data_IF_901107311984
#
_entry.id   IF_901107311984
#
_cell.length_a   1.000
_cell.length_b   1.000
_cell.length_c   1.000
_cell.angle_alpha   90.00
_cell.angle_beta   90.00
_cell.angle_gamma   90.00
#
_symmetry.space_group_name_H-M   'P 1'
#
loop_
_entity.id
_entity.type
_entity.pdbx_description
1 polymer ?
#
# COMPACT_ATOMS: atom_id res chain seq x y z
N UNK A 1 -43.64 -37.84 22.91
CA UNK A 1 -43.26 -36.48 23.40
C UNK A 1 -42.19 -36.36 24.73
N UNK A 2 -40.95 -36.09 24.34
CA UNK A 2 -39.53 -36.15 25.36
C UNK A 2 -38.21 -35.83 24.68
N UNK A 3 -38.37 -34.60 24.93
CA UNK A 3 -36.98 -33.76 24.78
C UNK A 3 -36.31 -33.98 26.01
N UNK A 4 -35.05 -34.85 24.98
CA UNK A 4 -33.59 -35.25 26.46
C UNK A 4 -32.57 -34.00 25.99
N UNK A 5 -32.76 -33.01 27.25
CA UNK A 5 -31.35 -32.64 27.31
C UNK A 5 -30.61 -33.40 27.71
N UNK A 6 -29.38 -33.23 27.18
CA UNK A 6 -28.18 -33.97 27.26
C UNK A 6 -26.62 -32.94 28.30
N UNK A 7 -26.44 -33.25 29.65
CA UNK A 7 -25.52 -32.27 30.08
C UNK A 7 -24.41 -32.41 29.57
N UNK A 8 -23.42 -31.50 29.16
CA UNK A 8 -22.21 -31.40 29.17
C UNK A 8 -21.70 -31.31 30.28
N UNK A 9 -20.76 -32.12 30.52
CA UNK A 9 -19.75 -32.56 31.75
C UNK A 9 -18.60 -31.62 31.33
N UNK A 10 -18.53 -30.53 32.01
CA UNK A 10 -17.13 -30.04 31.83
C UNK A 10 -15.96 -30.42 32.76
N UNK A 11 -14.88 -31.17 32.43
CA UNK A 11 -13.72 -31.76 33.76
C UNK A 11 -13.30 -30.64 33.77
N UNK A 12 -12.94 -30.15 34.37
CA UNK A 12 -11.88 -29.24 35.87
C UNK A 12 -10.94 -30.05 36.02
N UNK A 13 -9.49 -29.92 35.09
CA UNK A 13 -8.41 -30.70 35.36
C UNK A 13 -7.69 -29.56 35.77
N UNK A 14 -7.73 -29.19 37.10
CA UNK A 14 -6.35 -28.71 38.41
C UNK A 14 -4.99 -29.32 38.27
N UNK A 15 -4.06 -28.46 37.60
CA UNK A 15 -2.68 -28.76 37.87
C UNK A 15 -1.71 -27.92 38.35
N UNK A 16 -1.64 -27.40 39.49
CA UNK A 16 -0.39 -26.25 40.37
C UNK A 16 -1.69 -25.45 40.28
N UNK A 17 -2.54 -24.92 40.95
CA UNK A 17 -2.87 -24.22 41.83
C UNK A 17 -3.69 -22.92 41.27
N UNK A 18 -3.20 -22.73 39.64
CA UNK A 18 -3.64 -21.72 38.54
C UNK A 18 -4.94 -22.46 37.80
N UNK A 19 -6.30 -21.76 37.57
CA UNK A 19 -7.12 -22.40 36.71
C UNK A 19 -6.65 -22.33 35.14
N UNK A 20 -6.04 -23.14 34.39
CA UNK A 20 -6.06 -23.66 33.27
C UNK A 20 -7.31 -22.88 32.63
N UNK A 21 -7.65 -21.62 32.10
CA UNK A 21 -8.24 -21.07 31.30
C UNK A 21 -8.42 -22.10 29.86
N UNK A 22 -9.71 -22.57 29.48
CA UNK A 22 -9.78 -23.39 28.69
C UNK A 22 -9.58 -22.79 26.81
N UNK A 23 -8.99 -23.19 26.07
CA UNK A 23 -9.45 -23.24 24.81
C UNK A 23 -10.27 -22.35 24.08
N UNK A 24 -11.30 -21.74 25.18
CA UNK A 24 -12.19 -20.29 24.64
C UNK A 24 -11.25 -19.17 23.98
N UNK A 25 -9.96 -18.92 24.24
CA UNK A 25 -8.86 -17.63 24.31
C UNK A 25 -8.04 -17.89 22.81
N UNK A 26 -8.95 -18.61 22.16
CA UNK A 26 -8.11 -18.98 20.73
C UNK A 26 -8.35 -17.53 19.43
N UNK A 27 -9.70 -17.23 19.96
CA UNK A 27 -10.09 -15.95 18.89
C UNK A 27 -9.73 -14.72 19.67
N UNK A 28 -8.62 -14.29 20.57
CA UNK A 28 -8.08 -12.71 21.10
C UNK A 28 -6.95 -12.45 20.43
N UNK A 29 -7.29 -11.55 20.28
CA UNK A 29 -6.83 -10.17 19.58
C UNK A 29 -4.97 -10.86 19.04
N UNK A 30 -4.85 -10.84 17.59
CA UNK A 30 -3.53 -11.55 17.06
C UNK A 30 -2.73 -10.18 16.76
N UNK A 31 -1.73 -9.79 17.64
CA UNK A 31 -1.05 -8.98 17.31
C UNK A 31 0.23 -9.58 16.05
N UNK A 32 -0.13 -8.53 14.64
CA UNK A 32 0.58 -8.67 13.31
C UNK A 32 1.29 -7.70 13.57
N UNK A 33 2.23 -8.11 12.26
CA UNK A 33 3.65 -7.04 12.32
C UNK A 33 3.62 -6.05 11.11
N UNK A 34 2.46 -6.74 10.63
CA UNK A 34 1.72 -5.14 9.38
C UNK A 34 0.85 -4.42 9.96
N UNK A 35 0.85 -3.93 11.25
CA UNK A 35 0.68 -2.81 12.00
C UNK A 35 1.64 -2.19 12.31
N UNK A 36 1.65 -0.77 12.01
CA UNK A 36 3.10 0.24 11.93
C UNK A 36 2.86 0.34 13.57
N UNK A 37 2.22 -0.19 14.87
CA UNK A 37 2.54 -0.16 15.85
C UNK A 37 3.68 -1.15 16.62
N UNK A 38 2.97 -2.16 16.31
CA UNK A 38 4.15 -3.31 16.46
C UNK A 38 4.98 -3.54 16.07
N UNK A 39 5.18 -2.75 14.95
CA UNK A 39 6.53 -3.53 13.71
C UNK A 39 7.44 -2.36 14.50
N UNK A 40 6.85 -1.06 14.91
CA UNK A 40 8.27 -0.22 15.13
C UNK A 40 8.42 -0.31 16.59
N UNK A 41 7.24 -1.01 17.95
CA UNK A 41 7.52 -1.40 19.38
C UNK A 41 8.31 -2.18 19.45
N UNK A 42 8.49 -3.61 18.21
CA UNK A 42 9.61 -4.54 18.32
C UNK A 42 10.91 -4.70 17.37
N UNK A 43 10.52 -4.13 16.20
CA UNK A 43 11.50 -4.06 15.73
C UNK A 43 12.75 -2.35 15.40
N UNK A 44 11.64 -1.59 15.99
CA UNK A 44 12.65 0.31 16.52
C UNK A 44 12.66 0.63 17.42
N UNK A 45 13.39 -0.87 18.89
CA UNK A 45 14.10 -0.42 20.07
C UNK A 45 14.79 -0.91 20.14
N UNK A 46 16.19 -0.21 21.21
CA UNK A 46 17.22 -0.68 20.90
C UNK A 46 17.25 -2.02 22.18
N UNK A 47 16.22 -3.00 22.51
CA UNK A 47 16.25 -4.25 23.26
C UNK A 47 16.03 -5.14 21.94
N UNK A 48 16.08 -4.38 20.89
CA UNK A 48 15.79 -5.41 20.15
C UNK A 48 16.46 -5.21 18.75
N UNK A 49 17.64 -4.69 18.94
CA UNK A 49 18.44 -4.05 17.98
C UNK A 49 18.95 -5.06 17.30
N UNK A 50 19.28 -6.53 17.55
CA UNK A 50 19.86 -7.48 16.97
C UNK A 50 18.45 -7.81 15.87
N UNK A 51 17.51 -8.05 16.43
CA UNK A 51 16.43 -8.50 15.24
C UNK A 51 16.54 -7.69 13.75
N UNK A 52 16.57 -6.32 13.62
CA UNK A 52 16.63 -4.99 13.22
C UNK A 52 17.89 -5.82 12.45
N UNK A 53 19.33 -5.63 13.13
CA UNK A 53 20.10 -5.98 12.48
C UNK A 53 20.38 -7.27 11.16
N UNK A 54 19.54 -8.50 12.24
CA UNK A 54 19.49 -9.54 10.82
C UNK A 54 18.41 -9.56 9.83
N UNK A 55 17.90 -8.51 9.94
CA UNK A 55 16.51 -8.00 8.82
C UNK A 55 17.42 -7.32 7.93
N UNK A 56 18.32 -6.17 8.49
CA UNK A 56 18.68 -5.41 7.53
C UNK A 56 19.96 -6.60 6.88
N UNK A 57 20.92 -7.00 7.40
CA UNK A 57 21.34 -8.37 6.59
C UNK A 57 21.00 -8.89 5.38
N UNK A 58 19.56 -9.16 5.48
CA UNK A 58 18.85 -9.66 4.48
C UNK A 58 18.35 -9.26 3.34
N UNK A 59 18.48 -7.49 3.68
CA UNK A 59 17.81 -6.64 2.38
C UNK A 59 19.25 -5.78 1.94
N UNK A 60 20.13 -5.30 2.61
CA UNK A 60 21.47 -4.39 2.30
C UNK A 60 22.45 -5.44 2.20
N UNK A 61 23.71 -4.83 1.44
CA UNK A 61 24.58 -5.36 1.14
C UNK A 61 26.02 -4.82 1.96
N UNK A 62 25.59 -4.59 3.20
CA UNK A 62 26.21 -3.82 4.81
C UNK A 62 27.20 -4.53 5.36
N UNK A 63 28.85 -4.37 5.60
CA UNK A 63 29.00 -5.45 6.39
C UNK A 63 28.68 -5.38 7.90
N UNK A 64 29.06 -6.30 8.91
CA UNK A 64 28.74 -6.28 9.77
C UNK A 64 28.82 -5.35 10.86
N UNK A 65 29.86 -4.35 10.87
CA UNK A 65 30.10 -3.81 11.63
C UNK A 65 29.71 -2.09 11.39
N UNK A 66 28.95 -2.14 9.75
CA UNK A 66 28.01 -1.14 9.67
C UNK A 66 26.72 -1.30 10.34
N UNK A 67 26.30 -2.40 10.45
CA UNK A 67 25.35 -3.18 10.72
C UNK A 67 25.37 -2.82 12.41
N UNK A 68 26.20 -3.27 13.09
CA UNK A 68 26.65 -3.61 14.48
C UNK A 68 26.31 -2.47 15.33
N UNK A 69 27.38 -0.90 14.49
CA UNK A 69 26.93 0.17 15.28
C UNK A 69 25.87 1.32 14.36
N UNK A 70 24.77 0.55 14.53
CA UNK A 70 23.21 1.30 13.89
C UNK A 70 22.83 2.11 15.36
N UNK A 71 22.32 3.40 14.99
CA UNK A 71 22.01 4.09 16.02
C UNK A 71 20.18 4.15 15.78
N UNK A 72 19.60 4.06 16.49
CA UNK A 72 18.19 4.76 16.70
C UNK A 72 17.84 6.00 16.24
N UNK A 73 17.49 6.87 15.03
CA UNK A 73 17.50 8.48 15.10
C UNK A 73 15.77 8.85 16.05
N UNK A 74 14.98 8.39 16.18
CA UNK A 74 13.88 8.17 17.03
C UNK A 74 13.55 7.67 17.63
N UNK A 75 14.03 8.08 19.24
CA UNK A 75 14.12 8.00 20.51
C UNK A 75 12.54 7.63 21.03
N UNK A 76 12.30 6.68 22.07
CA UNK A 76 11.26 5.94 22.22
C UNK A 76 9.86 6.86 21.49
N UNK A 77 8.56 6.07 21.68
CA UNK A 77 7.33 6.51 21.80
C UNK A 77 6.88 7.48 22.22
N UNK A 78 6.62 8.63 22.34
CA UNK A 78 6.24 9.59 23.08
C UNK A 78 4.65 8.98 23.24
N UNK A 79 4.05 9.38 24.46
CA UNK A 79 2.52 9.49 24.93
C UNK A 79 1.72 10.40 23.69
N UNK A 80 2.24 11.59 23.00
CA UNK A 80 2.10 12.42 21.98
C UNK A 80 2.19 12.29 20.91
N UNK A 81 3.08 11.17 20.21
CA UNK A 81 3.04 10.58 18.83
C UNK A 81 2.59 9.73 18.41
N UNK A 82 1.54 9.08 19.75
CA UNK A 82 0.57 8.12 19.68
C UNK A 82 -0.80 9.09 19.62
N UNK A 83 -0.73 10.62 19.92
CA UNK A 83 -2.47 11.68 20.00
C UNK A 83 -2.36 11.59 18.39
N UNK A 84 -1.23 12.00 17.55
CA UNK A 84 -0.80 12.42 16.66
C UNK A 84 -1.42 11.48 15.45
N UNK A 85 -2.74 12.05 15.07
CA UNK A 85 -3.66 10.53 14.17
C UNK A 85 -3.02 11.01 12.59
N UNK A 86 -1.72 11.64 12.63
CA UNK A 86 -1.36 11.19 11.05
C UNK A 86 0.20 10.87 11.01
N UNK A 87 0.37 10.63 12.31
CA UNK A 87 1.91 10.11 12.63
C UNK A 87 2.01 8.53 11.92
N UNK A 88 3.18 8.46 10.91
CA UNK A 88 3.61 7.21 10.25
C UNK A 88 4.69 7.17 11.14
N UNK A 89 4.49 5.89 11.91
CA UNK A 89 5.60 5.07 12.59
C UNK A 89 6.09 3.82 11.52
N UNK A 90 7.31 4.69 11.37
CA UNK A 90 8.98 4.71 10.22
C UNK A 90 10.13 4.11 11.56
N UNK A 91 10.61 3.67 11.70
CA UNK A 91 11.89 2.96 12.24
C UNK A 91 12.76 3.59 11.60
N UNK A 92 13.68 4.49 11.90
CA UNK A 92 14.52 5.28 11.68
C UNK A 92 16.37 5.26 12.35
N UNK A 93 17.47 5.05 10.93
CA UNK A 93 18.29 4.41 11.72
C UNK A 93 19.32 5.56 11.27
N UNK A 94 20.55 5.66 11.92
CA UNK A 94 21.76 5.69 11.13
C UNK A 94 22.74 4.89 11.66
N UNK A 95 23.73 5.02 10.38
CA UNK A 95 24.86 3.91 10.46
C UNK A 95 26.24 4.77 11.01
N UNK A 96 27.08 4.21 11.45
CA UNK A 96 28.37 4.83 11.55
C UNK A 96 29.06 5.59 10.42
N UNK A 97 29.17 5.14 8.72
CA UNK A 97 29.40 6.23 8.20
C UNK A 97 28.25 7.32 7.39
N UNK A 98 27.06 7.51 8.67
CA UNK A 98 26.16 8.70 7.97
C UNK A 98 25.05 8.07 7.46
N UNK A 99 24.89 6.97 6.77
CA UNK A 99 23.98 6.66 5.74
C UNK A 99 23.03 6.35 7.28
N UNK A 100 21.34 6.96 6.49
CA UNK A 100 20.39 7.01 6.92
C UNK A 100 19.61 6.09 6.34
N UNK A 101 18.56 4.97 6.98
CA UNK A 101 17.95 4.27 6.58
C UNK A 101 16.57 4.73 7.06
N UNK A 102 15.30 4.72 6.23
CA UNK A 102 13.88 4.83 6.89
C UNK A 102 13.14 3.59 6.52
N UNK A 103 12.51 2.67 7.36
CA UNK A 103 12.01 1.32 7.25
C UNK A 103 10.60 1.48 8.03
N UNK A 104 9.32 1.40 6.57
CA UNK A 104 8.24 1.98 6.80
C UNK A 104 7.46 0.48 6.30
N UNK A 105 6.65 0.37 6.42
CA UNK A 105 5.45 -0.89 6.59
C UNK A 105 4.25 -0.20 6.23
N UNK A 106 3.96 -0.59 4.96
CA UNK A 106 2.40 0.01 4.31
C UNK A 106 1.63 -1.39 4.29
N UNK A 107 0.39 -1.03 4.48
CA UNK A 107 -0.97 -2.04 4.65
C UNK A 107 -1.61 -1.70 2.87
N UNK A 108 -1.21 -1.19 1.93
CA UNK A 108 -1.36 -1.16 1.09
C UNK A 108 -0.58 -0.26 -0.14
N UNK A 109 -0.78 -0.89 -1.28
CA UNK A 109 0.03 0.03 -1.95
C UNK A 109 -1.05 0.74 -2.94
N UNK A 110 -0.57 2.54 -3.06
CA UNK A 110 -1.16 3.16 -3.92
C UNK A 110 -0.63 4.08 -5.05
N UNK A 111 -1.20 4.90 -5.76
CA UNK A 111 -0.35 5.47 -7.09
C UNK A 111 0.25 6.36 -6.45
N UNK A 112 0.23 7.05 -5.04
CA UNK A 112 0.71 8.28 -4.75
C UNK A 112 2.28 7.63 -3.90
N UNK A 113 2.50 5.98 -3.51
CA UNK A 113 3.59 6.13 -2.71
C UNK A 113 4.75 6.34 -3.24
N UNK A 114 5.41 5.78 -4.65
CA UNK A 114 6.26 5.98 -5.00
C UNK A 114 6.70 7.93 -4.86
N UNK A 115 6.05 8.76 -5.02
CA UNK A 115 6.16 10.05 -4.93
C UNK A 115 6.47 10.70 -3.28
N UNK A 116 5.83 9.36 -2.37
CA UNK A 116 5.72 9.67 -1.12
C UNK A 116 6.76 9.51 -0.87
N UNK A 117 7.33 8.38 -1.14
CA UNK A 117 8.64 7.58 -0.63
C UNK A 117 9.97 8.70 -1.22
N UNK A 118 9.82 9.16 -2.81
CA UNK A 118 10.76 10.16 -2.60
C UNK A 118 10.71 11.30 -2.12
N UNK A 119 9.51 11.86 -1.72
CA UNK A 119 9.25 12.95 -0.76
C UNK A 119 9.90 12.85 0.84
N UNK A 120 9.59 11.50 1.51
CA UNK A 120 10.33 11.29 2.59
C UNK A 120 12.11 11.21 2.79
N UNK A 121 12.52 10.65 1.22
CA UNK A 121 13.98 10.47 0.82
C UNK A 121 14.70 11.72 1.32
N UNK A 122 13.15 12.82 0.13
CA UNK A 122 14.12 14.18 -0.41
C UNK A 122 14.18 14.89 1.11
N UNK A 123 13.44 14.66 2.12
CA UNK A 123 13.19 14.98 2.99
C UNK A 123 14.81 14.86 4.09
N UNK A 124 14.52 13.34 4.31
CA UNK A 124 15.84 12.46 4.80
C UNK A 124 16.92 13.10 4.93
N UNK A 125 17.02 13.14 3.05
CA UNK A 125 18.61 13.59 2.79
C UNK A 125 19.26 15.03 3.41
N UNK A 126 18.07 16.07 3.50
CA UNK A 126 18.61 17.78 3.56
C UNK A 126 18.27 17.79 4.41
N UNK A 127 17.71 16.95 5.77
CA UNK A 127 17.12 17.17 7.03
C UNK A 127 18.55 18.23 7.82
N UNK A 128 19.75 17.41 7.92
CA UNK A 128 20.53 18.13 8.61
C UNK A 128 21.29 19.04 7.87
N UNK A 129 21.21 19.38 6.84
CA UNK A 129 22.10 20.31 5.65
C UNK A 129 21.67 21.81 5.78
N UNK A 130 22.82 22.28 6.13
CA UNK A 130 22.50 24.12 6.34
C UNK A 130 23.33 24.64 5.25
N UNK A 131 22.74 26.30 5.05
CA UNK A 131 23.14 26.83 4.67
C UNK A 131 24.07 27.02 3.97
N UNK A 132 25.41 27.17 3.22
CA UNK A 132 26.58 27.15 3.26
C UNK A 132 27.94 26.18 3.55
N UNK A 133 26.77 25.06 3.93
CA UNK A 133 27.92 23.68 3.98
C UNK A 133 27.94 22.98 2.69
N UNK A 134 29.02 22.02 3.16
CA UNK A 134 29.28 21.57 1.65
C UNK A 134 28.57 20.30 1.57
N UNK A 135 28.53 20.39 -0.12
CA UNK A 135 27.76 18.79 -0.20
C UNK A 135 28.08 18.01 -0.27
N UNK A 136 29.55 17.51 0.08
CA UNK A 136 30.53 16.52 0.78
C UNK A 136 29.52 15.90 2.38
N UNK A 137 29.12 16.68 2.95
CA UNK A 137 28.20 15.93 4.08
C UNK A 137 27.09 15.82 4.21
N UNK A 138 26.65 15.63 2.77
CA UNK A 138 25.03 14.67 2.23
C UNK A 138 25.58 13.11 2.49
N UNK A 139 25.03 12.64 3.34
CA UNK A 139 25.18 10.55 3.48
C UNK A 139 24.03 10.24 2.58
N UNK A 140 24.40 9.29 2.59
CA UNK A 140 23.72 8.21 1.64
C UNK A 140 22.40 8.32 2.59
N UNK A 141 20.87 8.01 1.93
CA UNK A 141 19.54 7.21 2.01
C UNK A 141 18.83 6.55 1.77
N UNK A 142 18.84 5.69 2.35
CA UNK A 142 17.82 4.62 2.33
C UNK A 142 16.61 3.95 2.50
N UNK A 143 15.69 4.16 1.51
CA UNK A 143 14.26 4.08 1.83
C UNK A 143 14.14 2.50 2.04
N UNK A 144 13.22 1.98 2.78
CA UNK A 144 12.84 0.68 2.88
C UNK A 144 11.53 0.17 2.67
N UNK A 145 10.64 0.51 1.30
CA UNK A 145 9.19 -0.04 2.06
C UNK A 145 8.73 -1.53 1.75
N UNK A 146 7.97 -1.79 3.35
CA UNK A 146 7.41 -2.82 3.11
C UNK A 146 5.74 -3.12 2.61
N UNK A 147 5.69 -3.36 1.75
CA UNK A 147 4.19 -3.55 1.82
C UNK A 147 3.25 -4.87 1.40
N UNK A 148 2.46 -4.48 2.11
CA UNK A 148 1.49 -5.95 2.81
C UNK A 148 0.63 -6.62 1.83
N UNK A 149 0.16 -5.61 0.48
CA UNK A 149 -1.00 -6.06 -0.38
C UNK A 149 -0.56 -4.67 -1.57
N UNK A 150 -1.08 -5.31 -2.76
CA UNK A 150 -1.25 -4.41 -4.11
C UNK A 150 -0.29 -4.30 -4.67
N UNK A 151 1.28 -4.82 -3.98
CA UNK A 151 2.26 -3.79 -4.89
C UNK A 151 2.26 -4.41 -6.64
N UNK A 152 2.97 -3.23 -7.51
CA UNK A 152 2.44 -3.38 -9.13
C UNK A 152 3.38 -2.77 -9.71
N UNK A 153 4.64 -2.44 -9.14
CA UNK A 153 5.83 -1.93 -10.21
C UNK A 153 6.42 -3.23 -10.78
N UNK A 154 6.08 -4.29 -10.05
CA UNK A 154 7.01 -5.70 -10.72
C UNK A 154 6.64 -6.78 -9.80
N UNK A 155 6.45 -7.82 -10.03
CA UNK A 155 6.20 -9.44 -9.89
C UNK A 155 7.62 -10.08 -8.73
N UNK A 156 8.43 -9.03 -8.40
CA UNK A 156 10.12 -9.24 -7.50
C UNK A 156 9.46 -9.41 -6.11
N UNK A 157 10.11 -10.01 -5.49
CA UNK A 157 9.67 -10.31 -3.88
C UNK A 157 10.40 -8.89 -3.33
N UNK A 158 11.95 -8.72 -3.83
CA UNK A 158 12.73 -7.72 -3.37
C UNK A 158 12.83 -7.01 -4.80
N UNK A 159 12.65 -5.44 -4.84
CA UNK A 159 12.96 -4.97 -5.85
C UNK A 159 13.69 -3.37 -5.13
N UNK A 160 14.99 -3.06 -5.72
CA UNK A 160 16.00 -1.79 -5.78
C UNK A 160 16.14 -0.93 -6.39
N UNK A 161 16.22 0.02 -6.12
CA UNK A 161 15.72 1.04 -7.43
C UNK A 161 17.13 1.85 -6.58
N UNK A 162 17.98 2.66 -7.96
CA UNK A 162 19.17 3.21 -7.95
C UNK A 162 18.52 4.74 -8.83
N UNK A 163 19.38 5.76 -8.78
CA UNK A 163 19.19 6.37 -9.87
C UNK A 163 20.78 6.30 -10.94
N UNK A 164 20.21 6.04 -11.90
CA UNK A 164 21.00 4.99 -13.63
C UNK A 164 20.40 6.08 -14.50
N UNK A 165 21.46 6.53 -15.19
CA UNK A 165 21.35 6.40 -16.77
C UNK A 165 20.55 5.26 -17.51
N UNK A 166 19.60 5.91 -18.45
CA UNK A 166 18.56 6.03 -18.86
C UNK A 166 18.91 4.31 -19.99
N UNK A 167 19.95 4.58 -20.88
CA UNK A 167 20.28 3.73 -21.95
C UNK A 167 21.67 2.70 -21.73
N UNK A 168 22.43 3.11 -20.91
CA UNK A 168 23.53 2.27 -20.80
C UNK A 168 23.72 1.43 -19.00
N UNK A 169 22.68 2.09 -18.37
CA UNK A 169 22.30 1.67 -17.11
C UNK A 169 23.49 1.52 -16.24
N UNK A 170 24.28 3.19 -16.64
CA UNK A 170 25.59 2.75 -15.56
C UNK A 170 24.62 3.24 -14.22
N UNK A 171 25.27 3.31 -12.89
CA UNK A 171 24.68 3.82 -11.73
C UNK A 171 25.52 5.20 -11.56
N UNK A 172 24.56 6.26 -11.63
CA UNK A 172 25.04 7.98 -11.03
C UNK A 172 25.73 7.84 -10.03
N UNK A 173 24.86 7.34 -9.17
CA UNK A 173 25.36 7.52 -7.67
C UNK A 173 24.32 6.26 -6.71
N UNK A 174 25.01 6.11 -5.67
CA UNK A 174 23.85 5.60 -4.56
C UNK A 174 23.53 6.14 -3.34
N UNK A 175 23.33 7.69 -3.49
CA UNK A 175 22.89 8.33 -2.47
C UNK A 175 21.90 8.17 -2.35
N UNK A 176 21.14 7.88 -3.63
CA UNK A 176 19.06 7.58 -3.17
C UNK A 176 19.35 6.06 -3.41
N UNK A 177 18.66 5.10 -2.39
CA UNK A 177 18.49 4.09 -2.71
C UNK A 177 16.87 3.45 -2.10
N UNK A 178 16.27 3.01 -2.69
CA UNK A 178 14.71 2.65 -2.28
C UNK A 178 14.34 1.32 -2.66
N UNK A 179 14.07 0.62 -1.20
CA UNK A 179 13.83 -0.78 -1.56
C UNK A 179 12.58 -1.22 -1.46
N UNK A 180 12.11 -1.87 -1.94
CA UNK A 180 10.56 -2.27 -2.20
C UNK A 180 10.40 -4.04 -1.67
N UNK A 181 9.48 -4.10 -0.78
CA UNK A 181 9.61 -5.40 -0.18
C UNK A 181 8.16 -6.06 -0.59
N UNK A 182 7.52 -7.21 -1.68
CA UNK A 182 6.22 -7.73 -1.18
C UNK A 182 5.97 -8.55 -0.65
N UNK A 183 5.56 -8.49 0.41
CA UNK A 183 4.99 -9.65 1.39
C UNK A 183 3.51 -10.55 0.78
N UNK A 184 3.34 -10.61 -0.65
CA UNK A 184 2.56 -11.65 -1.52
C UNK A 184 2.86 -11.78 -2.23
N UNK A 185 4.14 -11.81 -2.46
CA UNK A 185 5.27 -12.34 -3.31
C UNK A 185 5.93 -12.85 -2.83
N UNK A 186 6.36 -12.92 -1.61
CA UNK A 186 7.20 -13.95 -0.41
C UNK A 186 5.89 -14.87 0.03
N UNK A 187 5.01 -14.39 -0.20
CA UNK A 187 4.11 -15.86 0.66
C UNK A 187 3.50 -16.61 -0.71
N UNK A 188 3.65 -16.42 -1.82
CA UNK A 188 3.46 -17.15 -3.17
C UNK A 188 4.78 -18.22 -3.29
N UNK A 189 6.29 -17.62 -3.40
CA UNK A 189 7.31 -17.76 -2.90
C UNK A 189 7.61 -19.22 -2.47
N UNK A 190 6.84 -19.55 -1.51
CA UNK A 190 6.93 -20.95 -0.45
C UNK A 190 6.77 -22.05 -0.86
N UNK A 191 5.95 -21.56 -2.23
CA UNK A 191 5.00 -23.13 -2.76
C UNK A 191 6.14 -23.68 -3.92
N UNK A 192 6.97 -22.82 -4.43
CA UNK A 192 7.76 -23.07 -5.45
C UNK A 192 8.47 -23.49 -5.22
N UNK A 193 9.26 -23.64 -3.76
CA UNK A 193 10.43 -24.14 -3.33
C UNK A 193 11.97 -23.90 -2.61
N UNK A 194 12.49 -23.11 -2.18
CA UNK A 194 13.68 -23.35 -2.10
C UNK A 194 14.38 -22.02 -2.64
N UNK A 195 14.53 -21.14 -2.07
CA UNK A 195 15.76 -19.90 -2.02
C UNK A 195 16.18 -20.31 -0.81
N UNK A 196 17.79 -20.51 -0.73
CA UNK A 196 18.73 -20.59 0.05
C UNK A 196 19.62 -19.59 0.54
N UNK A 197 20.42 -19.31 1.43
CA UNK A 197 21.03 -18.19 1.95
C UNK A 197 20.14 -17.05 2.66
N UNK A 198 21.00 -15.66 1.95
CA UNK A 198 20.62 -14.31 2.30
C UNK A 198 19.15 -14.47 1.90
N UNK A 199 18.53 -14.57 0.35
CA UNK A 199 17.42 -14.59 -0.04
C UNK A 199 16.45 -15.67 0.24
N UNK A 200 16.52 -16.98 0.95
CA UNK A 200 15.57 -17.28 1.50
C UNK A 200 15.44 -17.07 3.30
N UNK A 201 16.29 -16.14 3.55
CA UNK A 201 16.22 -15.57 5.09
C UNK A 201 15.38 -14.46 4.87
N UNK A 202 15.51 -13.50 3.98
CA UNK A 202 14.50 -12.47 3.31
C UNK A 202 12.97 -13.08 3.13
N UNK A 203 13.10 -14.16 2.50
CA UNK A 203 11.64 -14.33 2.39
C UNK A 203 11.17 -15.04 3.73
N UNK A 204 11.98 -15.73 4.31
CA UNK A 204 11.41 -16.22 6.13
C UNK A 204 10.92 -15.08 7.03
N UNK A 205 11.80 -14.10 6.68
CA UNK A 205 11.36 -12.48 7.61
C UNK A 205 10.26 -12.17 6.86
N UNK A 206 9.71 -11.83 5.46
CA UNK A 206 9.00 -11.23 4.76
C UNK A 206 7.31 -12.45 4.91
N UNK A 207 7.77 -13.41 4.82
CA UNK A 207 6.38 -14.16 5.31
C UNK A 207 5.77 -14.31 6.88
N UNK A 208 6.85 -13.93 8.05
CA UNK A 208 7.02 -13.88 9.19
C UNK A 208 6.20 -12.24 9.53
N UNK A 209 6.62 -11.51 8.98
CA UNK A 209 6.01 -9.87 8.91
C UNK A 209 4.54 -10.13 8.10
N UNK A 210 4.26 -11.12 6.98
CA UNK A 210 3.08 -11.00 6.43
C UNK A 210 2.21 -12.22 7.45
N UNK A 211 2.39 -12.64 8.32
CA UNK A 211 1.77 -13.76 8.75
C UNK A 211 0.17 -13.33 9.39
N UNK A 212 -0.87 -13.73 9.27
CA UNK A 212 -2.18 -13.23 9.55
C UNK A 212 -2.59 -13.85 10.85
N UNK A 213 -2.19 -15.03 11.57
CA UNK A 213 -2.45 -15.59 12.75
C UNK A 213 -0.82 -16.25 13.65
N UNK A 214 -1.75 -16.70 14.68
CA UNK A 214 -0.63 -17.10 15.56
C UNK A 214 0.42 -18.28 15.32
N UNK A 215 -0.92 -18.94 14.66
CA UNK A 215 -0.26 -20.60 14.05
C UNK A 215 0.81 -20.54 12.78
N UNK A 216 0.91 -20.16 12.25
CA UNK A 216 1.46 -19.30 10.71
C UNK A 216 2.72 -18.90 10.98
N UNK A 217 2.16 -17.67 12.26
CA UNK A 217 3.78 -17.21 12.50
C UNK A 217 4.56 -17.78 13.57
N UNK A 218 4.21 -19.21 14.23
CA UNK A 218 4.62 -19.90 14.93
C UNK A 218 5.78 -20.92 13.92
N UNK A 219 4.86 -21.52 13.21
CA UNK A 219 5.75 -22.33 12.28
C UNK A 219 6.38 -22.15 11.47
N UNK A 220 6.65 -20.40 11.04
CA UNK A 220 7.48 -19.76 9.79
C UNK A 220 8.98 -19.21 11.53
N UNK A 221 8.32 -19.04 11.71
CA UNK A 221 9.89 -19.17 13.49
C UNK A 221 10.68 -20.23 13.60
N UNK A 222 9.95 -21.11 13.66
CA UNK A 222 10.99 -22.36 13.83
C UNK A 222 12.17 -22.55 12.87
N UNK A 223 12.09 -21.64 11.33
CA UNK A 223 12.98 -21.43 10.47
C UNK A 223 14.40 -20.57 10.81
N UNK A 224 14.30 -19.96 12.16
CA UNK A 224 15.61 -18.88 12.02
C UNK A 224 14.91 -18.69 13.72
N UNK A 225 16.52 -19.07 14.38
CA UNK A 225 16.47 -18.52 15.93
C UNK A 225 15.80 -16.79 15.91
N UNK A 226 16.46 -16.12 15.03
CA UNK A 226 15.89 -14.92 15.28
C UNK A 226 14.22 -14.51 15.11
N UNK A 227 13.89 -15.30 14.44
CA UNK A 227 12.37 -15.14 14.02
C UNK A 227 11.50 -15.97 15.34
N UNK A 228 12.30 -17.32 15.58
CA UNK A 228 11.63 -17.31 16.89
C UNK A 228 12.02 -16.66 18.26
N UNK A 229 13.02 -16.00 18.44
CA UNK A 229 12.84 -14.25 19.41
C UNK A 229 11.82 -13.61 19.35
N UNK A 230 11.65 -13.28 18.18
CA UNK A 230 10.74 -12.13 18.08
C UNK A 230 9.58 -12.62 18.00
N UNK A 231 8.99 -13.98 17.52
CA UNK A 231 7.38 -14.57 18.13
C UNK A 231 7.76 -14.66 19.40
N UNK A 232 8.53 -14.87 20.35
CA UNK A 232 8.09 -14.91 22.03
C UNK A 232 8.17 -13.50 22.44
N UNK A 233 8.92 -12.62 21.58
CA UNK A 233 8.52 -10.92 22.33
C UNK A 233 7.34 -10.70 21.91
N UNK A 234 6.57 -10.84 20.43
CA UNK A 234 5.23 -10.64 19.98
C UNK A 234 4.29 -11.16 21.22
N UNK A 235 4.47 -12.77 21.55
CA UNK A 235 3.19 -13.53 22.62
C UNK A 235 3.60 -12.71 23.44
N UNK A 236 4.11 -12.06 24.61
CA UNK A 236 4.97 -11.25 25.63
C UNK A 236 4.29 -9.69 25.42
N UNK A 237 4.06 -9.30 24.28
CA UNK A 237 3.51 -7.96 23.75
C UNK A 237 2.02 -8.13 23.82
N UNK A 238 1.63 -9.43 23.62
CA UNK A 238 0.29 -9.71 23.35
C UNK A 238 -0.31 -9.84 24.71
N UNK A 239 0.25 -10.12 25.72
CA UNK A 239 -0.16 -10.35 27.47
C UNK A 239 -0.02 -9.37 28.18
N UNK A 240 0.66 -8.11 27.54
CA UNK A 240 0.27 -6.54 28.03
C UNK A 240 -0.68 -5.82 27.96
N UNK A 241 -1.59 -5.30 28.95
CA UNK A 241 -2.82 -5.26 28.83
C UNK A 241 -2.55 -3.65 28.36
N UNK A 242 -1.69 -2.99 28.43
CA UNK A 242 -1.35 -1.68 27.96
C UNK A 242 -0.69 -1.67 26.16
N UNK A 243 -0.12 -2.67 25.96
CA UNK A 243 0.46 -2.78 24.68
C UNK A 243 -1.31 -2.72 23.70
N UNK A 244 -1.79 -3.83 24.40
CA UNK A 244 -2.84 -4.13 23.54
C UNK A 244 -3.78 -3.27 23.27
N UNK A 245 -4.46 -2.21 24.14
CA UNK A 245 -4.96 -0.71 23.80
C UNK A 245 -4.36 -0.11 23.18
N UNK A 246 -3.13 0.32 23.21
CA UNK A 246 -2.35 0.72 21.65
C UNK A 246 -2.47 0.40 20.80
N UNK A 247 -1.79 -1.13 20.45
CA UNK A 247 -2.34 -1.61 19.25
C UNK A 247 -4.02 -1.27 18.84
N UNK A 248 -5.31 -1.97 19.83
CA UNK A 248 -6.57 -1.73 18.88
C UNK A 248 -6.55 -0.45 18.79
N UNK A 249 -5.96 0.79 19.30
CA UNK A 249 -6.34 1.97 19.31
C UNK A 249 -5.49 2.34 17.81
N UNK A 250 -4.51 1.80 17.25
CA UNK A 250 -4.48 1.79 15.98
C UNK A 250 -5.04 1.32 14.59
N UNK A 251 -5.26 -0.52 15.27
CA UNK A 251 -6.11 -0.82 14.50
C UNK A 251 -7.86 0.00 13.83
N UNK A 252 -8.04 0.12 15.16
CA UNK A 252 -9.50 1.04 14.94
C UNK A 252 -9.27 2.45 14.01
N UNK A 253 -8.26 3.26 14.57
CA UNK A 253 -7.69 4.07 13.45
C UNK A 253 -7.58 4.08 11.85
N UNK A 254 -6.99 2.90 11.62
CA UNK A 254 -6.67 2.50 10.04
C UNK A 254 -8.18 2.12 9.52
N UNK A 255 -8.59 1.35 10.53
CA UNK A 255 -10.24 1.05 10.20
C UNK A 255 -10.85 2.02 9.79
N UNK A 256 -10.73 3.09 10.22
CA UNK A 256 -11.91 4.65 10.22
C UNK A 256 -11.08 5.10 8.86
N UNK A 257 -9.95 5.43 8.96
CA UNK A 257 -9.34 5.89 7.43
C UNK A 257 -9.60 5.22 6.53
N UNK A 258 -9.80 3.89 6.11
CA UNK A 258 -10.29 2.75 5.03
C UNK A 258 -11.76 3.06 5.20
N UNK A 259 -12.71 2.88 5.86
CA UNK A 259 -13.61 3.36 5.78
C UNK A 259 -14.15 4.73 4.69
N UNK A 260 -13.54 6.03 5.72
CA UNK A 260 -13.38 7.66 4.78
C UNK A 260 -12.96 7.11 3.78
N UNK A 261 -12.05 6.58 2.99
CA UNK A 261 -11.49 6.71 2.05
C UNK A 261 -12.65 5.89 0.71
N UNK A 262 -13.10 4.46 1.42
CA UNK A 262 -13.90 3.83 0.65
C UNK A 262 -15.40 4.20 -0.16
N UNK A 263 -15.57 5.22 1.12
CA UNK A 263 -17.22 6.02 0.94
C UNK A 263 -16.73 7.47 0.26
N UNK A 264 -15.28 8.62 0.53
CA UNK A 264 -15.26 8.73 -0.36
C UNK A 264 -14.99 8.17 -2.32
N UNK A 265 -14.36 7.37 -2.26
CA UNK A 265 -14.39 6.69 -3.43
C UNK A 265 -15.36 6.20 -4.48
N UNK A 266 -16.79 6.15 -3.39
CA UNK A 266 -17.65 5.48 -3.88
C UNK A 266 -18.97 6.31 -4.44
N UNK A 267 -18.59 7.93 -3.36
CA UNK A 267 -19.21 9.26 -3.89
C UNK A 267 -18.46 9.56 -5.05
N UNK A 268 -17.52 9.28 -5.15
CA UNK A 268 -16.82 9.64 -6.59
C UNK A 268 -17.49 9.22 -7.77
N UNK A 269 -17.33 7.88 -7.45
CA UNK A 269 -17.80 7.45 -8.75
C UNK A 269 -19.47 7.52 -9.19
N UNK A 270 -19.97 7.44 -8.06
CA UNK A 270 -21.55 8.05 -8.11
C UNK A 270 -22.02 8.95 -9.23
N UNK A 271 -20.95 10.19 -8.07
CA UNK A 271 -21.08 11.36 -9.21
C UNK A 271 -20.37 11.46 -10.47
N UNK A 272 -19.53 11.02 -10.56
CA UNK A 272 -18.80 10.70 -12.34
C UNK A 272 -20.05 9.99 -13.03
N UNK A 273 -20.39 8.93 -12.55
CA UNK A 273 -21.42 8.37 -13.43
C UNK A 273 -22.04 9.21 -13.93
N UNK A 274 -23.24 9.99 -12.35
CA UNK A 274 -24.29 10.98 -13.47
C UNK A 274 -24.03 12.08 -13.91
N UNK A 275 -22.71 12.63 -13.73
CA UNK A 275 -22.22 13.20 -14.73
C UNK A 275 -22.20 12.82 -15.94
N UNK A 276 -21.93 12.18 -16.39
CA UNK A 276 -21.28 11.52 -17.88
C UNK A 276 -22.37 11.16 -17.93
N UNK A 277 -23.25 10.57 -17.36
CA UNK A 277 -24.80 9.96 -18.11
C UNK A 277 -25.49 11.30 -18.81
N UNK A 278 -25.04 12.49 -17.54
CA UNK A 278 -26.23 13.09 -18.01
C UNK A 278 -25.65 14.02 -19.34
N UNK A 279 -24.21 14.31 -19.21
CA UNK A 279 -23.72 14.67 -20.49
C UNK A 279 -24.14 13.73 -22.04
N UNK A 280 -23.58 12.99 -21.82
CA UNK A 280 -24.44 12.21 -22.83
C UNK A 280 -25.01 11.77 -23.04
N UNK A 281 -26.67 12.37 -22.55
CA UNK A 281 -27.76 12.10 -22.84
C UNK A 281 -27.97 13.59 -23.52
N UNK A 282 -27.44 15.02 -22.92
CA UNK A 282 -27.51 15.76 -23.43
C UNK A 282 -26.91 15.91 -24.70
N UNK A 283 -25.72 15.38 -25.01
CA UNK A 283 -24.84 15.46 -26.19
C UNK A 283 -25.86 14.61 -27.24
N UNK A 284 -26.21 13.16 -27.21
CA UNK A 284 -26.54 12.59 -28.08
C UNK A 284 -28.38 13.06 -28.35
N UNK A 285 -28.68 13.66 -27.33
CA UNK A 285 -29.76 14.35 -27.88
C UNK A 285 -29.71 15.39 -29.24
N UNK A 286 -28.78 16.45 -29.04
CA UNK A 286 -28.68 17.84 -29.45
C UNK A 286 -27.97 17.19 -30.56
N UNK A 287 -27.02 15.83 -31.04
CA UNK A 287 -27.36 15.70 -32.44
C UNK A 287 -28.12 14.79 -32.65
N UNK A 288 -28.91 13.88 -32.36
CA UNK A 288 -30.18 13.48 -32.88
C UNK A 288 -31.06 14.14 -33.19
N UNK A 289 -31.36 15.53 -32.92
CA UNK A 289 -31.88 16.42 -33.23
C UNK A 289 -31.27 17.21 -34.09
N UNK A 290 -30.26 17.84 -34.60
CA UNK A 290 -29.26 18.21 -35.64
C UNK A 290 -29.39 17.38 -36.75
N UNK A 291 -29.25 16.15 -36.76
CA UNK A 291 -29.20 14.74 -37.22
C UNK A 291 -30.76 14.97 -38.51
N UNK A 292 -31.81 14.97 -37.50
CA UNK A 292 -32.70 14.67 -37.72
C UNK A 292 -33.32 15.68 -38.53
N UNK A 293 -33.40 17.34 -38.33
CA UNK A 293 -33.63 18.15 -38.87
C UNK A 293 -33.30 17.87 -40.07
N UNK A 294 -31.73 17.96 -40.54
CA UNK A 294 -30.78 17.25 -41.30
C UNK A 294 -31.89 16.77 -42.53
N UNK A 295 -32.07 15.67 -42.15
CA UNK A 295 -32.54 14.71 -42.93
C UNK A 295 -33.96 15.09 -43.12
N UNK A 296 -35.03 15.85 -42.63
CA UNK A 296 -36.36 16.41 -42.88
C UNK A 296 -36.15 17.52 -43.92
N UNK A 297 -35.00 18.10 -43.68
CA UNK A 297 -34.60 19.70 -44.28
C UNK A 297 -34.49 18.71 -45.96
N UNK A 298 -33.60 17.47 -46.02
CA UNK A 298 -32.78 16.93 -47.63
C UNK A 298 -34.31 16.10 -47.80
N UNK A 299 -35.64 15.88 -46.85
CA UNK A 299 -36.58 15.01 -47.71
C UNK A 299 -37.57 16.25 -48.14
N UNK A 300 -37.84 16.94 -47.47
CA UNK A 300 -38.31 17.83 -47.82
C UNK A 300 -37.82 19.13 -49.57
N UNK A 301 -36.22 19.10 -49.47
CA UNK A 301 -35.58 19.60 -50.85
C UNK A 301 -35.88 18.39 -51.84
N UNK A 302 -36.30 17.32 -51.79
CA UNK A 302 -36.80 16.27 -52.69
C UNK A 302 -37.74 16.79 -53.61
N UNK A 303 -38.56 16.63 -52.37
CA UNK A 303 -39.90 16.59 -52.97
C UNK A 303 -40.56 17.65 -53.61
N UNK A 304 -39.83 19.23 -53.21
CA UNK A 304 -39.76 20.75 -53.81
C UNK A 304 -39.51 20.70 -55.20
N UNK A 305 -38.13 19.61 -55.08
CA UNK A 305 -37.35 19.43 -56.02
C UNK A 305 -37.90 18.51 -57.56
N UNK A 306 -38.71 17.71 -56.97
CA UNK A 306 -39.88 16.73 -58.02
C UNK A 306 -41.03 17.53 -58.31
N UNK A 307 -41.59 18.81 -57.40
CA UNK A 307 -42.53 19.91 -58.12
C UNK A 307 -42.50 20.63 -59.17
N UNK A 308 -40.41 21.19 -59.41
CA UNK A 308 -40.14 21.71 -60.28
C UNK A 308 -39.70 23.46 -59.56
N UNK A 309 -39.87 23.21 -58.22
CA UNK A 309 -39.51 24.58 -57.51
C UNK A 309 -37.70 24.67 -57.87
N UNK A 310 -37.34 26.24 -57.77
CA UNK A 310 -36.02 26.54 -58.29
C UNK A 310 -35.18 26.49 -56.59
N UNK A 311 -33.85 26.36 -57.24
CA UNK A 311 -32.83 25.61 -56.45
C UNK A 311 -32.90 26.98 -55.25
N UNK A 312 -33.16 28.04 -55.56
CA UNK A 312 -32.46 29.22 -54.34
C UNK A 312 -34.08 29.20 -53.66
N UNK A 313 -35.49 28.91 -54.29
CA UNK A 313 -36.31 28.92 -53.07
C UNK A 313 -36.33 27.34 -52.04
N UNK A 314 -36.11 26.33 -53.17
CA UNK A 314 -35.08 25.08 -51.65
C UNK A 314 -34.56 25.53 -51.25
N UNK A 315 -33.78 26.09 -51.01
CA UNK A 315 -32.14 26.36 -50.16
C UNK A 315 -32.71 27.33 -49.58
N UNK A 316 -33.63 28.50 -49.28
CA UNK A 316 -34.34 29.29 -48.64
C UNK A 316 -34.90 28.56 -47.92
N UNK A 317 -36.32 27.73 -48.19
CA UNK A 317 -37.38 26.75 -47.30
C UNK A 317 -36.41 25.81 -46.46
N UNK A 318 -35.12 25.36 -46.70
CA UNK A 318 -34.75 24.04 -46.14
C UNK A 318 -34.11 24.33 -45.34
N UNK A 319 -32.45 25.36 -45.72
CA UNK A 319 -31.46 26.08 -45.38
C UNK A 319 -30.65 24.91 -45.72
N UNK A 320 -30.47 24.49 -46.00
CA UNK A 320 -29.27 23.56 -47.59
C UNK A 320 -28.55 24.44 -48.16
N UNK A 321 -27.28 24.23 -48.62
CA UNK A 321 -26.53 24.54 -49.30
C UNK A 321 -27.14 24.67 -50.88
N UNK A 322 -26.45 25.36 -51.37
CA UNK A 322 -26.82 25.48 -53.53
C UNK A 322 -26.23 24.27 -53.53
N UNK A 323 -25.05 23.56 -53.11
CA UNK A 323 -24.32 22.39 -53.62
C UNK A 323 -25.15 21.33 -53.21
N UNK A 324 -25.73 21.35 -51.62
CA UNK A 324 -26.57 20.00 -51.65
C UNK A 324 -27.90 19.73 -51.92
N UNK A 325 -28.60 20.64 -52.41
CA UNK A 325 -29.88 20.57 -53.40
C UNK A 325 -29.52 20.31 -54.32
N UNK A 326 -28.00 20.47 -55.40
CA UNK A 326 -28.29 20.43 -56.57
C UNK A 326 -27.35 18.92 -57.15
N UNK A 327 -27.14 18.21 -55.64
CA UNK A 327 -26.66 17.26 -55.58
C UNK A 327 -27.77 15.72 -55.42
N UNK A 328 -28.81 16.44 -55.45
CA UNK A 328 -30.22 15.42 -54.85
C UNK A 328 -30.31 14.74 -56.21
N UNK A 329 -30.49 13.77 -56.36
CA UNK A 329 -30.93 13.09 -57.35
C UNK A 329 -32.43 13.13 -57.24
N UNK A 330 -32.81 13.82 -58.84
CA UNK A 330 -34.30 13.42 -58.95
C UNK A 330 -35.85 12.46 -58.37
#
# INVERSE_FOLDING_TARGET
SGLRFSPAFHTLHFISGYPILSTAMEDELQITLTNDYAFKRLLGSEENKPLLQDFLECILDLTPQQVLDLEFMDKELTKEEFSDKTGILDVKLKLTDGTVIDIEIQASWNASFVKRTLFYWAKMYTADFKAGESYDKLHRCIAINIIADGFRLNDAIHSEYLLQEKTAHTVLTDVLEAHFLDLQAAKKAKEEGKAAGKQGQLINWLRFIGATNRKERAMIATMSPVLQMLNEKIDILTLSPIERKLYESRMKLKSDITTISETQFSAGVERGLAEGKSLGLAEGKSLGLAEGSRQKAFETARILKQFGDSVQKIVQVTGLTVQEVEKLNS
#
